data_IF_711782381178
#
_entry.id   IF_711782381178
#
_cell.length_a   1.000
_cell.length_b   1.000
_cell.length_c   1.000
_cell.angle_alpha   90.00
_cell.angle_beta   90.00
_cell.angle_gamma   90.00
#
_symmetry.space_group_name_H-M   'P 1'
#
loop_
_entity.id
_entity.type
_entity.pdbx_description
1 polymer ?
#
# COMPACT_ATOMS: atom_id res chain seq x y z
N UNK A 1 -13.55 5.06 -20.03
CA UNK A 1 -14.15 4.55 -18.56
C UNK A 1 -13.84 3.34 -18.02
N UNK A 2 -14.16 2.40 -18.93
CA UNK A 2 -13.80 1.22 -18.17
C UNK A 2 -12.53 0.45 -18.31
N UNK A 3 -11.80 1.30 -18.94
CA UNK A 3 -10.30 1.10 -19.25
C UNK A 3 -9.74 1.24 -17.88
N UNK A 4 -10.06 2.28 -17.52
CA UNK A 4 -9.54 2.91 -16.34
C UNK A 4 -9.88 2.61 -15.20
N UNK A 5 -11.04 2.04 -15.03
CA UNK A 5 -11.72 1.04 -13.83
C UNK A 5 -10.68 -0.27 -13.81
N UNK A 6 -11.03 -1.18 -15.12
CA UNK A 6 -9.14 -2.07 -15.36
C UNK A 6 -7.96 -1.70 -14.74
N UNK A 7 -7.81 -0.80 -15.60
CA UNK A 7 -6.17 -0.44 -15.09
C UNK A 7 -5.82 0.29 -13.22
N UNK A 8 -7.06 0.52 -12.59
CA UNK A 8 -7.16 0.28 -11.28
C UNK A 8 -7.32 -0.74 -10.49
N UNK A 9 -8.30 -1.74 -11.25
CA UNK A 9 -8.26 -3.55 -11.11
C UNK A 9 -6.71 -3.99 -10.85
N UNK A 10 -6.19 -3.75 -11.54
CA UNK A 10 -4.59 -4.31 -11.86
C UNK A 10 -3.56 -3.41 -11.25
N UNK A 11 -3.80 -2.34 -11.07
CA UNK A 11 -2.83 -1.56 -9.99
C UNK A 11 -3.16 -2.30 -8.54
N UNK A 12 -4.30 -2.44 -8.42
CA UNK A 12 -4.52 -3.21 -6.86
C UNK A 12 -3.91 -4.15 -6.82
N UNK A 13 -3.85 -5.23 -7.74
CA UNK A 13 -2.97 -6.36 -8.02
C UNK A 13 -1.92 -6.53 -8.15
N UNK A 14 -0.84 -5.76 -8.92
CA UNK A 14 -0.04 -5.60 -8.63
C UNK A 14 0.82 -4.77 -7.82
N UNK A 15 0.23 -3.83 -6.87
CA UNK A 15 0.57 -2.99 -5.43
C UNK A 15 0.36 -4.30 -4.21
N UNK A 16 -1.09 -5.25 -4.06
CA UNK A 16 -0.10 -6.52 -3.15
C UNK A 16 0.84 -7.44 -3.74
N UNK A 17 0.92 -7.57 -4.85
CA UNK A 17 2.28 -8.71 -5.35
C UNK A 17 3.52 -7.57 -4.98
N UNK A 18 3.58 -6.71 -4.79
CA UNK A 18 4.99 -5.57 -4.69
C UNK A 18 5.05 -5.76 -3.51
N UNK A 19 4.28 -5.69 -2.57
CA UNK A 19 4.18 -6.10 -0.99
C UNK A 19 4.59 -6.94 -0.36
N UNK A 20 3.97 -8.10 -1.24
CA UNK A 20 4.48 -9.58 -0.56
C UNK A 20 5.90 -9.80 -1.12
N UNK A 21 6.09 -9.40 -2.69
CA UNK A 21 7.69 -9.60 -2.58
C UNK A 21 8.63 -8.62 -1.52
N UNK A 22 8.52 -7.67 -1.18
CA UNK A 22 9.17 -6.60 -1.05
C UNK A 22 9.12 -7.16 0.42
N UNK A 23 8.18 -7.71 1.29
CA UNK A 23 7.89 -8.60 2.36
C UNK A 23 9.74 -9.74 2.07
N UNK A 24 9.16 -10.46 1.21
CA UNK A 24 9.96 -11.64 1.43
C UNK A 24 11.47 -11.30 1.28
N UNK A 25 11.96 -10.44 0.55
CA UNK A 25 13.18 -9.70 0.32
C UNK A 25 13.57 -8.97 1.80
N UNK A 26 12.20 -8.23 2.34
CA UNK A 26 12.90 -8.39 3.73
C UNK A 26 12.97 -9.41 4.73
N UNK A 27 12.57 -10.12 4.72
CA UNK A 27 13.11 -11.45 5.58
C UNK A 27 14.13 -12.24 4.86
N UNK A 28 15.12 -12.16 3.40
CA UNK A 28 16.01 -12.66 3.10
C UNK A 28 17.11 -11.71 3.22
N UNK A 29 17.35 -10.10 3.46
CA UNK A 29 17.71 -9.22 3.15
C UNK A 29 17.94 -8.20 4.37
N UNK A 30 16.94 -8.33 5.25
CA UNK A 30 16.99 -7.15 6.09
C UNK A 30 15.69 -6.07 5.82
N UNK A 31 15.19 -5.47 6.31
CA UNK A 31 14.40 -4.41 6.55
C UNK A 31 15.28 -3.47 5.32
N UNK A 32 15.96 -2.96 5.68
CA UNK A 32 16.90 -1.78 5.51
C UNK A 32 17.38 -2.27 4.04
N UNK A 33 18.25 -3.01 3.73
CA UNK A 33 18.54 -4.04 2.73
C UNK A 33 16.83 -3.62 1.28
N UNK A 34 16.36 -4.54 1.98
CA UNK A 34 14.66 -4.63 1.52
C UNK A 34 14.12 -3.43 0.94
N UNK A 35 14.50 -2.48 1.90
CA UNK A 35 13.57 -1.14 1.26
C UNK A 35 14.81 -0.74 0.42
N UNK A 36 15.95 -0.42 0.59
CA UNK A 36 16.85 0.13 -0.57
C UNK A 36 17.22 -0.35 -1.82
N UNK A 37 16.89 -2.01 -1.76
CA UNK A 37 16.39 -2.84 -3.18
C UNK A 37 15.00 -1.65 -4.09
N UNK A 38 13.95 -1.53 -3.25
CA UNK A 38 12.97 -1.10 -3.81
C UNK A 38 12.85 0.24 -4.53
N UNK A 39 14.01 1.26 -3.82
CA UNK A 39 14.13 2.55 -4.06
C UNK A 39 14.91 2.49 -5.61
N UNK A 40 16.13 1.45 -5.49
CA UNK A 40 16.73 1.26 -6.73
C UNK A 40 15.67 0.94 -7.75
N UNK A 41 15.18 -0.45 -7.85
CA UNK A 41 14.02 -0.79 -8.59
C UNK A 41 12.83 0.74 -9.07
N UNK A 42 12.22 1.26 -7.99
CA UNK A 42 11.30 2.36 -8.56
C UNK A 42 11.58 3.61 -9.29
N UNK A 43 13.69 3.83 -9.01
CA UNK A 43 14.15 4.85 -9.48
C UNK A 43 14.38 4.31 -11.03
N UNK A 44 14.73 3.07 -11.10
CA UNK A 44 15.04 2.29 -12.22
C UNK A 44 13.75 2.91 -13.25
N UNK A 45 12.47 2.37 -13.05
CA UNK A 45 11.48 2.12 -13.28
C UNK A 45 10.95 3.64 -13.55
N UNK A 46 11.04 4.55 -12.71
CA UNK A 46 10.49 5.85 -13.25
C UNK A 46 11.34 6.63 -14.27
N UNK A 47 12.50 6.49 -14.46
CA UNK A 47 13.66 6.79 -15.30
C UNK A 47 13.23 6.22 -16.99
N UNK A 48 12.79 4.62 -16.89
CA UNK A 48 12.08 4.26 -18.01
C UNK A 48 11.01 5.11 -18.39
N UNK A 49 10.02 5.39 -17.51
CA UNK A 49 8.93 6.10 -17.84
C UNK A 49 8.98 7.40 -18.22
N UNK A 50 10.10 8.10 -17.59
CA UNK A 50 9.82 9.22 -18.20
C UNK A 50 10.82 9.48 -19.28
N UNK A 51 12.11 8.33 -19.67
CA UNK A 51 12.36 8.05 -21.06
C UNK A 51 10.95 7.61 -22.49
N UNK A 52 9.91 6.83 -22.43
CA UNK A 52 8.79 6.64 -22.95
C UNK A 52 8.25 7.40 -22.75
N UNK A 53 8.04 8.52 -22.34
CA UNK A 53 7.09 9.81 -22.19
C UNK A 53 7.22 10.79 -22.96
N UNK A 54 8.76 10.36 -23.24
CA UNK A 54 9.58 11.88 -23.78
C UNK A 54 9.74 12.79 -22.84
N UNK A 55 9.50 12.57 -21.73
CA UNK A 55 9.58 14.32 -20.64
C UNK A 55 10.43 14.03 -19.55
N UNK A 56 11.81 14.32 -20.58
CA UNK A 56 13.37 14.17 -20.45
C UNK A 56 13.77 15.30 -19.67
N UNK A 57 13.16 16.61 -19.67
CA UNK A 57 13.17 17.78 -18.97
C UNK A 57 13.05 17.94 -17.33
N UNK A 58 12.40 16.43 -17.06
CA UNK A 58 11.93 15.91 -15.57
C UNK A 58 13.48 15.41 -15.16
N UNK A 59 14.48 15.30 -15.60
CA UNK A 59 15.73 14.73 -15.21
C UNK A 59 16.70 15.64 -14.89
N UNK A 60 16.38 17.42 -15.25
CA UNK A 60 17.44 18.79 -15.27
C UNK A 60 17.36 19.05 -13.85
N UNK A 61 18.53 19.35 -12.75
CA UNK A 61 18.16 20.22 -11.77
C UNK A 61 17.81 21.16 -11.94
N UNK A 62 17.71 21.82 -12.83
CA UNK A 62 17.76 23.28 -12.90
C UNK A 62 15.89 23.85 -13.32
N UNK A 63 15.10 22.38 -13.47
CA UNK A 63 13.96 22.49 -13.66
C UNK A 63 13.27 22.32 -12.51
N UNK A 64 14.21 21.55 -11.80
CA UNK A 64 13.35 21.21 -10.51
C UNK A 64 13.34 22.20 -9.37
N UNK A 65 14.33 23.42 -9.34
CA UNK A 65 13.63 24.61 -8.41
C UNK A 65 12.29 25.39 -8.83
N UNK A 66 11.72 24.99 -10.18
CA UNK A 66 10.40 25.65 -10.43
C UNK A 66 9.49 25.03 -9.58
N UNK A 67 9.45 23.96 -9.00
CA UNK A 67 8.26 23.01 -8.61
C UNK A 67 7.94 23.17 -6.92
N UNK A 68 6.75 23.04 -6.62
CA UNK A 68 6.82 23.27 -5.52
C UNK A 68 7.30 22.06 -4.85
N UNK A 69 7.82 22.31 -3.49
CA UNK A 69 8.82 21.41 -2.72
C UNK A 69 7.89 20.49 -2.08
N UNK A 70 6.74 20.75 -1.97
CA UNK A 70 5.88 19.98 -1.21
C UNK A 70 5.34 18.77 -2.27
N UNK A 71 5.72 19.16 -3.39
CA UNK A 71 5.39 18.10 -4.30
C UNK A 71 6.53 16.99 -4.57
N UNK A 72 7.33 17.06 -4.52
CA UNK A 72 8.76 16.30 -3.99
C UNK A 72 8.83 15.63 -2.94
N UNK A 73 7.99 15.78 -1.75
CA UNK A 73 7.71 14.86 -0.96
C UNK A 73 7.05 13.19 -1.19
N UNK A 74 6.26 12.97 -2.29
CA UNK A 74 6.08 12.22 -2.50
C UNK A 74 7.39 10.77 -2.20
N UNK A 75 8.21 11.08 -2.47
CA UNK A 75 9.21 9.90 -2.31
C UNK A 75 9.38 9.85 -0.49
N UNK A 76 9.75 10.56 0.06
CA UNK A 76 9.75 10.84 1.67
C UNK A 76 8.85 9.92 2.13
N UNK A 77 7.41 10.26 1.42
CA UNK A 77 5.95 9.70 2.24
C UNK A 77 5.73 8.15 1.74
N UNK A 78 6.38 8.12 0.51
CA UNK A 78 6.26 6.58 -0.43
C UNK A 78 7.26 5.39 0.70
N UNK A 79 8.56 6.06 1.11
CA UNK A 79 9.60 5.27 2.28
C UNK A 79 9.02 5.13 2.91
N UNK A 80 8.11 6.19 4.23
CA UNK A 80 7.81 6.07 4.89
C UNK A 80 6.56 4.30 5.30
N UNK A 81 5.73 4.92 4.35
CA UNK A 81 4.73 4.13 3.61
C UNK A 81 5.01 2.53 3.76
N UNK A 82 6.10 2.61 3.02
CA UNK A 82 6.43 1.41 2.50
C UNK A 82 7.25 0.52 3.78
N UNK A 83 7.99 1.17 4.66
CA UNK A 83 8.48 0.67 5.77
C UNK A 83 7.77 0.15 7.26
N UNK A 84 6.68 1.33 7.02
CA UNK A 84 5.25 0.95 7.81
C UNK A 84 4.02 -0.49 7.33
N UNK A 85 4.35 -0.63 6.32
CA UNK A 85 3.95 -2.01 5.32
C UNK A 85 4.58 -2.87 5.31
N UNK A 86 5.97 -2.97 5.55
CA UNK A 86 6.61 -3.88 5.90
C UNK A 86 6.53 -4.62 7.51
N UNK A 87 6.34 -3.51 8.53
CA UNK A 87 6.66 -3.55 9.55
C UNK A 87 5.67 -4.17 10.15
N UNK A 88 4.16 -3.81 10.04
CA UNK A 88 2.53 -4.18 9.82
C UNK A 88 2.70 -5.62 9.30
N UNK A 89 2.98 -6.23 8.17
CA UNK A 89 2.83 -7.74 7.69
C UNK A 89 3.74 -8.41 8.21
N UNK A 90 4.95 -7.86 9.02
CA UNK A 90 5.81 -9.31 9.55
C UNK A 90 5.05 -9.29 10.56
N UNK A 91 4.02 -9.13 11.03
CA UNK A 91 3.48 -9.41 12.10
C UNK A 91 1.91 -9.86 12.14
N UNK A 92 1.53 -10.03 11.59
CA UNK A 92 0.22 -9.84 10.92
C UNK A 92 0.03 -11.06 9.87
N UNK A 93 -0.63 -11.79 10.05
CA UNK A 93 -1.30 -12.86 8.42
C UNK A 93 -1.45 -12.21 7.50
N UNK A 94 -1.12 -11.77 6.04
CA UNK A 94 -1.11 -11.21 4.83
C UNK A 94 -2.53 -10.53 4.17
N UNK A 95 -3.31 -11.13 4.17
CA UNK A 95 -4.42 -11.00 4.07
C UNK A 95 -5.26 -10.05 5.40
N UNK A 96 -4.86 -10.13 6.20
CA UNK A 96 -5.27 -9.10 7.30
C UNK A 96 -4.88 -7.79 7.15
N UNK A 97 -3.12 -7.85 7.10
CA UNK A 97 -2.50 -6.57 6.93
C UNK A 97 -2.45 -6.03 5.21
N UNK A 98 -3.61 -6.47 4.36
CA UNK A 98 -3.45 -5.83 3.13
C UNK A 98 -5.17 -5.09 3.26
N UNK A 99 -6.10 -5.71 3.95
CA UNK A 99 -7.51 -5.23 4.14
C UNK A 99 -7.55 -3.99 4.95
N UNK A 100 -6.40 -4.44 6.14
CA UNK A 100 -6.45 -2.96 7.06
C UNK A 100 -5.33 -1.67 6.11
N UNK A 101 -4.66 -1.99 5.06
CA UNK A 101 -3.63 -1.02 4.63
C UNK A 101 -5.08 -0.46 3.84
N UNK A 102 -5.78 -0.92 2.90
CA UNK A 102 -6.68 -1.22 1.73
C UNK A 102 -7.81 -0.19 2.51
N UNK A 103 -8.26 -0.09 4.36
CA UNK A 103 -8.55 0.99 4.49
C UNK A 103 -7.89 1.72 5.25
N UNK A 104 -7.13 1.71 5.23
CA UNK A 104 -5.78 3.77 6.02
C UNK A 104 -6.04 4.26 4.20
N UNK A 105 -5.98 3.25 3.03
CA UNK A 105 -5.96 4.17 1.69
C UNK A 105 -7.37 4.54 1.66
N UNK A 106 -8.35 3.92 1.51
CA UNK A 106 -9.93 4.49 1.51
C UNK A 106 -10.15 5.76 2.10
N UNK A 107 -9.18 5.85 3.54
CA UNK A 107 -9.67 6.73 4.75
C UNK A 107 -8.49 8.26 4.51
N UNK A 108 -7.22 7.55 3.24
CA UNK A 108 -6.56 9.11 3.00
C UNK A 108 -6.92 9.25 2.17
N UNK A 109 -7.83 8.66 1.10
CA UNK A 109 -8.29 9.62 -0.18
C UNK A 109 -9.87 10.17 0.16
N UNK A 110 -10.23 9.43 1.31
CA UNK A 110 -11.64 10.33 1.51
C UNK A 110 -11.19 11.45 2.03
N UNK A 111 -9.73 11.65 3.16
CA UNK A 111 -9.39 12.77 3.58
C UNK A 111 -8.53 13.96 2.46
N UNK A 112 -8.41 13.46 1.88
CA UNK A 112 -7.97 14.75 0.83
C UNK A 112 -8.91 14.92 -0.17
N UNK A 113 -9.88 14.30 -0.58
CA UNK A 113 -11.13 14.42 -0.85
C UNK A 113 -11.96 15.61 -0.23
N UNK A 114 -12.04 15.54 1.08
CA UNK A 114 -12.50 16.45 2.28
C UNK A 114 -11.87 17.98 1.74
N UNK A 115 -10.25 17.54 2.37
CA UNK A 115 -9.81 18.76 2.58
C UNK A 115 -9.39 19.74 1.11
N UNK A 116 -9.13 19.01 0.12
CA UNK A 116 -8.97 19.45 -1.72
C UNK A 116 -9.91 20.05 -2.07
N UNK A 117 -10.98 18.70 -2.14
CA UNK A 117 -12.50 19.19 -3.24
C UNK A 117 -13.63 19.42 -2.29
N UNK A 118 -13.70 19.73 -1.13
CA UNK A 118 -14.82 20.44 -0.39
C UNK A 118 -15.58 19.11 -0.34
N UNK A 119 -15.23 18.02 -0.66
CA UNK A 119 -16.57 16.82 -1.09
C UNK A 119 -16.52 15.87 -0.09
N UNK A 120 -17.43 16.10 0.81
CA UNK A 120 -18.01 14.81 2.08
C UNK A 120 -19.07 14.26 1.88
N UNK A 121 -18.93 12.75 1.78
CA UNK A 121 -19.90 11.79 1.40
C UNK A 121 -19.96 11.12 2.28
N UNK A 122 -21.05 11.03 3.44
CA UNK A 122 -21.08 9.84 4.35
C UNK A 122 -21.14 8.59 4.11
N UNK A 123 -21.22 8.39 3.35
CA UNK A 123 -21.78 6.81 2.77
C UNK A 123 -20.18 6.02 2.47
N UNK A 124 -19.49 6.82 1.68
CA UNK A 124 -17.55 6.72 1.98
C UNK A 124 -17.37 6.06 3.35
N UNK A 125 -17.79 6.55 4.26
CA UNK A 125 -17.32 6.62 5.43
C UNK A 125 -17.67 5.20 6.02
N UNK A 126 -18.92 5.42 5.55
CA UNK A 126 -20.01 4.19 6.20
C UNK A 126 -19.38 2.68 5.62
N UNK A 127 -18.82 2.70 4.23
CA UNK A 127 -18.10 2.09 3.20
C UNK A 127 -17.05 1.60 4.25
N UNK A 128 -16.32 2.72 4.58
CA UNK A 128 -14.71 2.18 5.18
C UNK A 128 -15.11 1.95 6.53
N UNK A 129 -15.87 1.51 6.84
CA UNK A 129 -16.18 0.70 8.35
C UNK A 129 -16.62 -0.42 8.39
N UNK A 130 -17.53 -0.39 7.25
CA UNK A 130 -18.36 -2.00 6.62
C UNK A 130 -17.22 -2.63 6.37
N UNK A 131 -15.98 -2.74 5.84
CA UNK A 131 -14.51 -2.85 4.89
C UNK A 131 -14.24 -3.60 6.40
N UNK A 132 -13.88 -2.38 7.42
CA UNK A 132 -12.90 -2.80 8.36
C UNK A 132 -13.41 -3.61 9.58
N UNK A 133 -14.78 -3.65 9.54
CA UNK A 133 -15.68 -4.35 10.21
C UNK A 133 -15.44 -6.04 9.93
N UNK A 134 -15.87 -6.21 8.53
CA UNK A 134 -15.64 -7.43 7.46
C UNK A 134 -14.13 -8.30 8.10
N UNK A 135 -12.96 -7.40 8.26
CA UNK A 135 -12.38 -7.97 8.75
C UNK A 135 -12.09 -8.53 10.05
N UNK A 136 -12.15 -7.61 10.98
CA UNK A 136 -12.23 -7.93 12.60
C UNK A 136 -13.29 -9.16 12.62
N UNK A 137 -14.46 -9.21 11.82
CA UNK A 137 -15.49 -10.74 12.12
C UNK A 137 -14.46 -11.87 11.22
N UNK A 138 -13.82 -11.41 10.31
CA UNK A 138 -12.91 -12.71 10.04
C UNK A 138 -11.55 -12.76 11.13
N UNK A 139 -11.22 -12.42 11.70
CA UNK A 139 -10.01 -12.18 12.28
C UNK A 139 -10.71 -13.33 13.97
N UNK A 140 -11.82 -13.00 14.32
CA UNK A 140 -12.59 -13.52 15.38
C UNK A 140 -12.70 -14.93 15.01
N UNK A 141 -13.53 -15.23 14.04
CA UNK A 141 -13.80 -16.43 13.41
C UNK A 141 -12.80 -17.20 13.25
N UNK A 142 -12.03 -16.93 12.54
CA UNK A 142 -10.37 -17.88 12.04
C UNK A 142 -9.75 -18.10 13.51
N UNK A 143 -9.72 -16.99 14.50
CA UNK A 143 -8.84 -17.11 15.59
C UNK A 143 -9.69 -18.91 16.63
N UNK A 144 -11.29 -18.17 16.46
CA UNK A 144 -11.83 -19.97 16.86
C UNK A 144 -11.64 -21.19 16.42
N UNK A 145 -11.47 -21.13 14.81
CA UNK A 145 -10.78 -22.33 14.22
C UNK A 145 -9.88 -22.87 14.95
N UNK A 146 -8.75 -21.56 15.23
CA UNK A 146 -7.32 -22.35 15.32
C UNK A 146 -7.07 -22.95 16.23
N UNK A 147 -8.43 -22.36 17.41
CA UNK A 147 -8.05 -23.02 19.04
C UNK A 147 -8.55 -24.35 18.99
N UNK A 148 -9.92 -24.26 18.41
CA UNK A 148 -10.40 -25.96 18.69
C UNK A 148 -9.76 -27.12 17.38
N UNK A 149 -9.32 -26.73 16.59
CA UNK A 149 -8.05 -27.43 15.72
C UNK A 149 -7.13 -28.01 16.70
N UNK A 150 -6.74 -26.59 17.65
CA UNK A 150 -5.24 -27.15 18.81
C UNK A 150 -5.99 -27.76 19.66
N UNK A 151 -7.14 -28.07 20.28
CA UNK A 151 -7.78 -28.63 21.43
C UNK A 151 -8.04 -29.82 21.33
N UNK A 152 -8.48 -30.62 19.37
CA UNK A 152 -8.45 -31.54 19.27
C UNK A 152 -7.42 -32.46 18.81
N UNK A 153 -6.00 -32.00 18.69
CA UNK A 153 -4.78 -32.48 18.29
C UNK A 153 -4.25 -32.73 19.49
N UNK A 154 -4.54 -31.92 20.75
CA UNK A 154 -4.09 -31.89 22.48
C UNK A 154 -4.49 -33.04 22.84
N UNK A 155 -5.60 -34.27 22.17
CA UNK A 155 -6.51 -35.02 22.77
C UNK A 155 -6.27 -36.46 22.67
N UNK A 156 -5.62 -36.55 21.29
CA UNK A 156 -4.72 -37.34 20.49
C UNK A 156 -3.29 -37.79 21.18
#
# INVERSE_FOLDING_TARGET
MLLFVILSLVNGLLTTLNKMLNLEATHSLGTTNGTLINYIEGTILSLIAVFVMGKMHLIYFDYWGHIPPITLMGGIFGLIATLFAMVGMAKVRISYSTVILLVGQLGAGFFVDAIIAGKVIPLKILGIILVAFGIFLDQIVSGKWKQKASSENSVK
#
